data_IF_312587411429
#
_entry.id   IF_312587411429
#
_cell.length_a   1.000
_cell.length_b   1.000
_cell.length_c   1.000
_cell.angle_alpha   90.00
_cell.angle_beta   90.00
_cell.angle_gamma   90.00
#
_symmetry.space_group_name_H-M   'P 1'
#
loop_
_entity.id
_entity.type
_entity.pdbx_description
1 polymer ?
#
# COMPACT_ATOMS: atom_id res chain seq x y z
N UNK A 1 -13.23 13.04 16.94
CA UNK A 1 -11.53 11.65 16.37
C UNK A 1 -10.89 12.49 15.16
N UNK A 2 -9.56 11.89 15.48
CA UNK A 2 -8.54 12.25 14.71
C UNK A 2 -8.37 11.15 13.91
N UNK A 3 -8.22 11.24 12.09
CA UNK A 3 -8.29 10.59 11.30
C UNK A 3 -6.85 9.81 11.56
N UNK A 4 -6.31 8.89 11.30
CA UNK A 4 -5.10 8.11 11.61
C UNK A 4 -4.27 8.71 10.51
N UNK A 5 -3.19 9.03 10.25
CA UNK A 5 -1.89 9.32 9.35
C UNK A 5 -1.16 8.36 8.18
N UNK A 6 -1.20 9.27 7.46
CA UNK A 6 -0.68 8.24 6.41
C UNK A 6 0.32 7.23 6.81
N UNK A 7 1.48 7.81 7.78
CA UNK A 7 2.64 6.78 7.95
C UNK A 7 1.91 5.78 9.20
N UNK A 8 0.87 6.07 9.35
CA UNK A 8 0.04 5.21 10.76
C UNK A 8 -0.49 3.88 9.99
N UNK A 9 -1.26 4.40 8.76
CA UNK A 9 -1.73 3.67 7.72
C UNK A 9 -0.71 2.74 7.03
N UNK A 10 0.22 3.00 6.56
CA UNK A 10 1.54 2.49 5.90
C UNK A 10 1.81 1.50 7.12
N UNK A 11 2.50 1.81 8.36
CA UNK A 11 2.98 1.38 9.64
C UNK A 11 1.82 0.07 9.80
N UNK A 12 0.83 -0.10 9.66
CA UNK A 12 -0.36 -0.85 10.17
C UNK A 12 -0.29 -1.85 8.97
N UNK A 13 -0.24 -1.20 7.75
CA UNK A 13 -0.56 -2.36 6.40
C UNK A 13 1.10 -3.15 6.58
N UNK A 14 2.26 -2.59 6.68
CA UNK A 14 3.52 -3.08 6.85
C UNK A 14 3.40 -4.72 7.87
N UNK A 15 2.93 -4.18 8.93
CA UNK A 15 2.47 -5.40 9.86
C UNK A 15 1.71 -6.45 9.31
N UNK A 16 0.59 -6.07 9.15
CA UNK A 16 -0.69 -6.91 8.18
C UNK A 16 -0.06 -7.74 7.58
N UNK A 17 0.98 -7.49 6.39
CA UNK A 17 1.64 -7.94 5.48
C UNK A 17 2.59 -8.98 5.99
N UNK A 18 3.19 -8.68 6.70
CA UNK A 18 4.04 -9.73 7.33
C UNK A 18 3.20 -10.70 8.15
N UNK A 19 2.91 -10.20 9.08
CA UNK A 19 1.83 -11.07 9.88
C UNK A 19 1.41 -12.20 9.03
N UNK A 20 0.57 -12.17 7.34
CA UNK A 20 -0.12 -13.12 6.58
C UNK A 20 0.92 -13.51 5.44
N UNK A 21 2.25 -12.94 5.99
CA UNK A 21 3.31 -13.87 5.35
C UNK A 21 3.60 -13.49 3.57
N UNK A 22 2.46 -12.59 3.28
CA UNK A 22 2.27 -12.04 2.20
C UNK A 22 3.62 -10.78 1.99
N UNK A 23 4.13 -10.61 0.71
CA UNK A 23 5.24 -9.75 0.70
C UNK A 23 4.24 -8.42 0.33
N UNK A 24 5.46 -7.22 0.80
CA UNK A 24 4.64 -6.11 0.65
C UNK A 24 4.21 -5.52 -0.97
N UNK A 25 3.71 -4.86 -1.45
CA UNK A 25 3.25 -4.71 -2.67
C UNK A 25 4.39 -3.70 -3.51
N UNK A 26 5.08 -3.86 -4.66
CA UNK A 26 6.10 -2.93 -5.05
C UNK A 26 5.40 -1.96 -6.26
N UNK A 27 4.13 -2.20 -6.38
CA UNK A 27 3.62 -1.63 -7.63
C UNK A 27 2.09 -1.14 -7.09
N UNK A 28 1.49 -0.11 -7.16
CA UNK A 28 0.16 0.18 -7.35
C UNK A 28 -0.74 -0.66 -7.59
N UNK A 29 -0.41 -1.33 -8.80
CA UNK A 29 -1.15 -2.54 -9.57
C UNK A 29 -1.12 -3.54 -8.84
N UNK A 30 -0.29 -3.93 -8.15
CA UNK A 30 0.34 -5.25 -7.48
C UNK A 30 -0.79 -4.62 -6.37
N UNK A 31 -0.45 -3.62 -5.34
CA UNK A 31 -1.32 -3.15 -4.19
C UNK A 31 -2.78 -3.42 -4.69
N UNK A 32 -3.49 -3.25 -5.76
CA UNK A 32 -4.72 -2.68 -5.88
C UNK A 32 -5.62 -4.26 -5.66
N UNK A 33 -4.86 -5.15 -6.92
CA UNK A 33 -5.20 -6.75 -6.54
C UNK A 33 -5.02 -7.22 -5.73
N UNK A 34 -3.89 -6.91 -4.73
CA UNK A 34 -4.05 -7.66 -3.36
C UNK A 34 -5.28 -7.06 -2.77
N UNK A 35 -5.93 -5.56 -2.40
CA UNK A 35 -6.73 -5.31 -2.28
C UNK A 35 -8.02 -5.88 -2.26
N UNK A 36 -7.98 -5.88 -3.54
CA UNK A 36 -9.62 -6.77 -4.37
C UNK A 36 -9.46 -8.16 -3.98
N UNK A 37 -8.67 -9.25 -4.27
CA UNK A 37 -8.27 -9.91 -3.52
C UNK A 37 -8.48 -10.66 -2.44
N UNK A 38 -8.35 -9.62 -1.29
CA UNK A 38 -8.26 -9.60 0.28
C UNK A 38 -9.92 -9.41 0.39
N UNK A 39 -10.15 -8.11 -0.42
CA UNK A 39 -12.00 -7.65 0.00
C UNK A 39 -12.78 -8.90 -0.65
N UNK A 40 -12.54 -9.76 -1.94
CA UNK A 40 -13.75 -10.36 -1.94
C UNK A 40 -13.32 -11.45 -0.96
N UNK A 41 -12.42 -12.05 -0.23
CA UNK A 41 -12.03 -13.26 0.13
C UNK A 41 -12.73 -12.87 1.99
N UNK A 42 -13.07 -11.95 2.27
CA UNK A 42 -13.62 -11.09 3.99
C UNK A 42 -15.24 -11.14 3.22
N UNK A 43 -15.44 -10.85 1.93
CA UNK A 43 -17.35 -10.31 1.42
C UNK A 43 -17.39 -8.71 1.80
N UNK A 44 -16.18 -8.48 1.47
CA UNK A 44 -16.60 -6.56 1.25
C UNK A 44 -17.66 -5.96 0.27
N UNK A 45 -18.67 -5.30 0.81
CA UNK A 45 -19.52 -4.98 -0.08
C UNK A 45 -19.18 -4.13 -1.38
N UNK A 46 -17.75 -3.88 -1.29
CA UNK A 46 -17.57 -2.62 -2.29
C UNK A 46 -17.47 -2.95 -3.62
N UNK A 47 -17.94 -2.50 -4.58
CA UNK A 47 -17.91 -2.96 -6.00
C UNK A 47 -16.18 -3.29 -6.62
N UNK A 48 -16.53 -4.09 -7.66
CA UNK A 48 -14.60 -4.12 -8.16
C UNK A 48 -13.83 -3.15 -8.85
N UNK A 49 -12.97 -3.22 -8.65
CA UNK A 49 -12.35 -2.14 -9.05
C UNK A 49 -12.42 -1.41 -10.78
N UNK A 50 -12.59 -2.67 -11.91
CA UNK A 50 -13.63 -2.12 -12.74
C UNK A 50 -14.62 -1.66 -12.97
N UNK A 51 -15.62 -1.94 -11.86
CA UNK A 51 -16.62 -1.00 -11.74
C UNK A 51 -16.82 0.04 -10.56
N UNK A 52 -15.69 0.32 -10.42
CA UNK A 52 -15.31 1.35 -9.92
C UNK A 52 -15.12 3.07 -10.87
N UNK A 53 -16.19 3.87 -10.53
CA UNK A 53 -16.22 5.01 -11.10
C UNK A 53 -15.19 5.83 -10.76
N UNK A 54 -13.74 6.24 -11.74
CA UNK A 54 -12.72 6.94 -11.06
C UNK A 54 -13.26 8.45 -10.63
N UNK A 55 -13.49 9.19 -9.70
CA UNK A 55 -13.66 10.58 -9.63
C UNK A 55 -12.02 10.81 -9.20
N UNK A 56 -11.85 11.29 -10.19
CA UNK A 56 -10.11 12.14 -10.55
C UNK A 56 -9.94 12.84 -9.12
N UNK A 57 -9.23 12.66 -8.25
CA UNK A 57 -8.47 13.82 -7.30
C UNK A 57 -7.93 14.89 -7.92
N UNK A 58 -7.95 16.30 -7.81
CA UNK A 58 -7.24 17.41 -7.59
C UNK A 58 -6.00 17.39 -8.61
N UNK A 59 -5.12 17.43 -9.17
CA UNK A 59 -3.69 17.24 -10.06
C UNK A 59 -2.40 17.68 -8.72
N UNK A 60 -2.88 18.87 -7.67
CA UNK A 60 -1.99 18.99 -6.59
C UNK A 60 -1.73 18.18 -5.69
N UNK A 61 -3.22 17.40 -4.96
CA UNK A 61 -3.27 16.42 -4.39
C UNK A 61 -2.40 15.39 -4.53
N UNK A 62 -2.73 14.40 -6.04
CA UNK A 62 -1.84 13.42 -6.39
C UNK A 62 -0.35 13.45 -6.73
N UNK A 63 -0.24 14.89 -5.99
CA UNK A 63 1.52 15.11 -6.36
C UNK A 63 2.33 15.26 -4.76
N UNK A 64 1.05 15.73 -3.91
CA UNK A 64 1.76 15.26 -2.63
C UNK A 64 1.25 14.29 -1.94
N UNK A 65 0.62 13.14 -2.32
CA UNK A 65 0.30 11.59 -1.90
C UNK A 65 1.51 10.69 -2.17
N UNK A 66 2.08 11.30 -3.75
CA UNK A 66 3.13 10.53 -4.80
C UNK A 66 4.61 11.11 -3.48
N UNK A 67 4.80 12.08 -3.11
CA UNK A 67 6.05 12.68 -2.38
C UNK A 67 6.68 11.73 -1.52
N UNK A 68 4.91 12.16 -0.64
CA UNK A 68 4.99 11.33 0.99
C UNK A 68 5.13 10.00 0.42
N UNK A 69 4.50 9.53 -0.24
CA UNK A 69 4.27 7.90 -0.51
C UNK A 69 5.84 7.34 -0.82
N UNK A 70 6.61 7.56 -1.52
CA UNK A 70 7.84 7.73 -1.74
C UNK A 70 9.12 7.74 -0.72
N UNK A 71 8.88 8.62 0.18
CA UNK A 71 9.56 8.68 1.71
C UNK A 71 9.32 7.72 2.16
N UNK A 72 7.99 7.92 2.83
CA UNK A 72 7.70 6.75 3.75
C UNK A 72 8.11 5.12 3.37
N UNK A 73 8.19 4.77 1.99
CA UNK A 73 8.53 3.30 1.66
C UNK A 73 9.91 3.66 2.01
N UNK A 74 10.46 4.83 1.22
CA UNK A 74 12.08 4.63 1.86
C UNK A 74 12.62 4.21 3.13
N UNK A 75 11.59 5.34 4.08
CA UNK A 75 11.85 5.04 5.14
C UNK A 75 11.49 3.82 6.08
N UNK A 76 10.44 2.99 5.52
CA UNK A 76 10.19 1.70 6.19
C UNK A 76 10.33 0.38 5.51
N UNK A 77 11.28 0.25 4.25
CA UNK A 77 11.16 -0.45 3.12
C UNK A 77 12.80 -0.67 3.32
N UNK A 78 13.66 0.72 3.30
CA UNK A 78 15.08 0.36 2.83
C UNK A 78 15.56 -0.50 3.82
N UNK A 79 15.32 -0.64 4.98
CA UNK A 79 15.94 -1.89 5.63
C UNK A 79 15.88 -3.38 4.95
N UNK A 80 14.85 -3.98 4.57
CA UNK A 80 14.63 -4.98 4.05
C UNK A 80 14.86 -5.30 2.63
N UNK A 81 15.99 -4.24 2.00
CA UNK A 81 16.45 -4.40 0.78
C UNK A 81 18.04 -4.51 0.79
N UNK A 82 18.43 -4.72 1.91
CA UNK A 82 20.04 -5.14 2.55
C UNK A 82 20.10 -6.27 3.03
N UNK A 83 19.36 -7.40 2.63
CA UNK A 83 19.45 -8.78 2.83
C UNK A 83 19.52 -9.99 1.40
N UNK A 84 19.53 -9.44 0.42
CA UNK A 84 20.09 -9.79 -1.01
C UNK A 84 21.08 -9.52 -1.42
N UNK A 85 22.19 -9.91 -0.40
CA UNK A 85 23.43 -9.80 -1.38
C UNK A 85 24.46 -11.12 -0.91
N UNK A 86 24.98 -11.94 -1.79
CA UNK A 86 25.49 -12.80 -1.59
C UNK A 86 26.63 -13.36 -1.13
N UNK A 87 27.49 -13.40 0.46
CA UNK A 87 28.48 -13.81 0.83
C UNK A 87 29.43 -14.42 0.19
N UNK A 88 30.42 -13.40 0.00
CA UNK A 88 31.19 -13.94 -1.10
C UNK A 88 32.71 -12.90 -0.28
#
# INVERSE_FOLDING_TARGET
MRRPTIRQIYALAAALCAKVDEPWPETFDNASELIERVRTEIGHPEPRLEDCIYRGRPKWQRRLDRELHDEILDELLAPRRRKAAPLR
#
